data_IF_397718078383
#
_entry.id   IF_397718078383
#
_cell.length_a   1.000
_cell.length_b   1.000
_cell.length_c   1.000
_cell.angle_alpha   90.00
_cell.angle_beta   90.00
_cell.angle_gamma   90.00
#
_symmetry.space_group_name_H-M   'P 1'
#
loop_
_entity.id
_entity.type
_entity.pdbx_description
1 polymer ?
#
# COMPACT_ATOMS: atom_id res chain seq x y z
N UNK A 1 14.51 12.63 5.17
CA UNK A 1 13.50 12.30 6.67
C UNK A 1 12.63 13.60 6.85
N UNK A 2 13.96 14.72 6.77
CA UNK A 2 13.23 16.36 7.33
C UNK A 2 12.73 16.65 6.29
N UNK A 3 12.87 16.23 5.10
CA UNK A 3 11.30 17.06 4.23
C UNK A 3 10.18 16.08 4.54
N UNK A 4 9.79 14.92 4.54
CA UNK A 4 8.68 14.56 5.10
C UNK A 4 8.11 14.96 6.56
N UNK A 5 8.97 14.86 7.57
CA UNK A 5 8.70 15.66 8.89
C UNK A 5 8.28 16.86 9.20
N UNK A 6 8.88 17.86 8.01
CA UNK A 6 8.31 19.32 7.83
C UNK A 6 6.79 18.86 6.72
N UNK A 7 6.84 18.05 6.01
CA UNK A 7 5.46 18.13 5.38
C UNK A 7 4.29 17.65 6.21
N UNK A 8 4.59 16.85 6.84
CA UNK A 8 3.62 16.05 8.32
C UNK A 8 3.45 17.25 9.04
N UNK A 9 4.26 18.31 9.62
CA UNK A 9 4.04 19.04 10.62
C UNK A 9 3.08 20.22 9.72
N UNK A 10 3.28 20.44 8.71
CA UNK A 10 2.35 21.16 7.55
C UNK A 10 0.82 21.08 7.36
N UNK A 11 1.44 19.88 7.05
CA UNK A 11 -0.27 19.01 6.95
C UNK A 11 -1.06 18.87 8.65
N UNK A 12 -0.60 18.95 9.23
CA UNK A 12 -1.18 19.08 10.97
C UNK A 12 -1.61 20.15 11.33
N UNK A 13 -0.73 21.13 10.33
CA UNK A 13 -1.09 22.58 10.68
C UNK A 13 -2.32 23.06 9.97
N UNK A 14 -2.70 22.30 8.84
CA UNK A 14 -3.37 22.82 7.87
C UNK A 14 -5.18 21.95 8.75
N UNK A 15 -4.66 21.80 9.61
CA UNK A 15 -6.16 20.58 10.19
C UNK A 15 -6.77 21.56 10.97
N UNK A 16 -6.32 23.04 11.42
CA UNK A 16 -7.38 23.89 12.18
C UNK A 16 -8.46 24.79 10.90
N UNK A 17 -7.93 24.45 9.54
CA UNK A 17 -8.55 24.99 8.29
C UNK A 17 -10.11 24.54 8.53
N UNK A 18 -11.27 25.24 8.19
CA UNK A 18 -12.95 24.58 8.52
C UNK A 18 -13.15 23.41 7.39
N UNK A 19 -12.27 23.99 6.54
CA UNK A 19 -12.31 22.56 5.15
C UNK A 19 -11.50 21.43 5.91
N UNK A 20 -10.74 21.60 6.12
CA UNK A 20 -9.84 20.20 6.44
C UNK A 20 -10.23 19.38 7.01
N UNK A 21 -10.82 17.99 6.83
CA UNK A 21 -10.98 16.55 7.60
C UNK A 21 -9.71 15.41 6.85
N UNK A 22 -8.30 16.44 7.29
CA UNK A 22 -7.44 15.69 7.00
C UNK A 22 -7.58 14.54 8.48
N UNK A 23 -7.60 13.44 8.82
CA UNK A 23 -7.57 12.33 9.71
C UNK A 23 -7.01 11.94 10.16
N UNK A 24 -5.96 11.40 8.41
CA UNK A 24 -5.18 10.74 8.97
C UNK A 24 -3.69 10.67 7.86
N UNK A 25 -2.73 10.90 8.17
CA UNK A 25 -1.66 10.23 7.75
C UNK A 25 -0.73 9.46 7.71
N UNK A 26 -0.24 9.14 7.07
CA UNK A 26 -0.12 7.58 6.86
C UNK A 26 1.60 7.86 6.07
N UNK A 27 2.65 6.63 5.99
CA UNK A 27 3.36 6.75 4.96
C UNK A 27 3.58 4.69 4.92
N UNK A 28 3.66 4.56 3.61
CA UNK A 28 3.91 3.14 3.01
C UNK A 28 5.78 2.76 3.38
N UNK A 29 6.26 2.17 3.65
CA UNK A 29 7.90 1.94 3.59
C UNK A 29 7.99 0.40 3.83
N UNK A 30 9.19 0.43 3.28
CA UNK A 30 10.30 -1.40 3.03
C UNK A 30 10.48 -1.51 4.67
N UNK A 31 10.34 -0.58 5.57
CA UNK A 31 10.74 -0.62 7.18
C UNK A 31 12.59 -0.67 7.14
N UNK A 32 13.34 -1.04 6.11
CA UNK A 32 14.84 -1.19 6.17
C UNK A 32 15.49 -0.32 7.23
N UNK A 33 14.63 1.26 7.08
CA UNK A 33 15.37 2.16 7.67
C UNK A 33 15.06 2.67 9.27
N UNK A 34 13.53 1.77 9.50
CA UNK A 34 13.16 2.24 10.69
C UNK A 34 13.85 2.25 11.98
N UNK A 35 15.01 3.42 12.47
CA UNK A 35 15.62 3.45 13.61
C UNK A 35 14.44 3.28 14.41
N UNK A 36 14.98 3.59 15.95
CA UNK A 36 13.41 3.54 17.42
C UNK A 36 14.10 5.56 17.21
N UNK A 37 14.82 6.26 16.70
CA UNK A 37 15.09 7.86 17.11
C UNK A 37 14.13 8.01 15.65
N UNK A 38 13.92 7.53 14.30
CA UNK A 38 13.34 7.09 13.02
C UNK A 38 11.69 7.52 13.45
N UNK A 39 11.47 6.53 13.99
CA UNK A 39 9.94 6.03 14.37
C UNK A 39 9.50 6.88 15.55
N UNK A 40 10.48 7.55 16.70
CA UNK A 40 10.15 8.89 17.69
C UNK A 40 10.03 10.18 16.74
N UNK A 41 10.96 10.31 15.69
CA UNK A 41 10.38 11.38 14.82
C UNK A 41 9.30 11.72 14.39
N UNK A 42 9.42 10.52 13.79
CA UNK A 42 8.11 10.66 13.34
C UNK A 42 6.69 10.70 13.38
N UNK A 43 6.67 9.76 14.72
CA UNK A 43 5.39 9.79 15.77
C UNK A 43 5.02 11.47 15.84
N UNK A 44 6.44 11.92 17.15
CA UNK A 44 6.36 13.75 17.57
C UNK A 44 5.84 14.10 16.70
N UNK A 45 6.58 14.20 15.02
CA UNK A 45 6.04 15.17 14.09
C UNK A 45 4.35 14.63 13.72
N UNK A 46 3.22 14.13 14.32
CA UNK A 46 2.28 13.65 14.39
C UNK A 46 1.80 12.45 13.26
N UNK A 47 3.04 11.37 12.81
CA UNK A 47 2.48 10.75 11.60
C UNK A 47 1.31 9.59 12.32
N UNK A 48 -0.01 9.31 11.86
CA UNK A 48 -0.85 8.97 12.42
C UNK A 48 -0.72 7.29 12.66
N UNK A 49 -0.04 6.65 11.43
CA UNK A 49 0.06 5.34 10.92
C UNK A 49 1.38 5.04 10.02
N UNK A 50 1.95 3.85 10.31
CA UNK A 50 3.41 3.54 9.45
C UNK A 50 2.13 2.26 9.07
N UNK A 51 2.53 1.92 7.51
CA UNK A 51 2.04 0.26 6.87
C UNK A 51 3.60 -0.12 6.24
N UNK A 52 3.95 -1.05 6.61
CA UNK A 52 5.68 -1.91 5.87
C UNK A 52 5.37 -2.77 5.56
N UNK A 53 6.02 -2.99 3.94
CA UNK A 53 6.35 -4.11 3.10
C UNK A 53 6.91 -5.02 3.44
N UNK A 54 6.55 -6.20 4.06
CA UNK A 54 6.88 -7.45 4.08
C UNK A 54 6.66 -8.81 3.48
N UNK A 55 7.12 -8.95 2.31
CA UNK A 55 6.82 -10.80 1.47
C UNK A 55 7.21 -11.68 1.76
N UNK A 56 8.30 -11.75 2.82
CA UNK A 56 8.97 -13.30 3.49
C UNK A 56 9.54 -13.06 4.82
N UNK A 57 9.36 -14.34 5.51
CA UNK A 57 10.05 -14.23 6.88
C UNK A 57 11.44 -14.71 6.31
N UNK A 58 11.28 -15.61 5.72
CA UNK A 58 12.53 -16.83 4.98
C UNK A 58 13.25 -15.56 3.84
N UNK A 59 14.67 -15.42 4.75
CA UNK A 59 15.89 -14.50 4.28
C UNK A 59 16.32 -14.57 2.45
N UNK A 60 16.18 -16.22 1.90
CA UNK A 60 15.89 -16.86 0.53
C UNK A 60 14.91 -16.07 -0.40
N UNK A 61 13.40 -16.33 -0.07
CA UNK A 61 12.70 -15.99 -0.61
C UNK A 61 12.57 -14.38 -0.17
N UNK A 62 12.84 -13.80 0.42
CA UNK A 62 12.88 -12.15 0.89
C UNK A 62 14.05 -11.28 -0.23
N UNK A 63 14.69 -12.02 -0.42
CA UNK A 63 16.00 -11.77 -1.39
C UNK A 63 15.30 -11.66 -3.16
N UNK A 64 14.47 -13.33 -3.13
CA UNK A 64 13.64 -13.15 -4.73
C UNK A 64 12.86 -11.97 -4.85
N UNK A 65 11.96 -11.51 -3.66
CA UNK A 65 10.72 -10.68 -3.73
C UNK A 65 11.60 -9.25 -3.60
N UNK A 66 12.47 -8.83 -3.19
CA UNK A 66 13.08 -7.63 -3.21
C UNK A 66 14.20 -7.41 -4.50
N UNK A 67 14.57 -8.62 -5.24
CA UNK A 67 15.59 -8.23 -5.99
C UNK A 67 16.43 -8.33 -5.88
N UNK A 68 17.32 -8.35 -4.23
CA UNK A 68 18.54 -8.14 -3.83
C UNK A 68 19.31 -9.71 -4.27
N UNK A 69 20.56 -9.68 -4.84
CA UNK A 69 21.28 -11.06 -5.32
C UNK A 69 22.39 -11.06 -4.49
N UNK A 70 22.18 -10.20 -3.11
CA UNK A 70 23.22 -10.99 -1.74
C UNK A 70 22.59 -11.35 -1.11
N UNK A 71 22.53 -12.73 -0.55
CA UNK A 71 21.90 -13.46 0.65
C UNK A 71 22.14 -12.32 1.73
N UNK A 72 23.73 -11.93 1.90
CA UNK A 72 24.33 -11.35 3.30
C UNK A 72 23.57 -9.70 3.43
N UNK A 73 23.60 -9.27 2.25
CA UNK A 73 22.55 -8.02 2.17
C UNK A 73 21.16 -8.20 2.52
N UNK A 74 20.45 -9.14 1.73
CA UNK A 74 18.71 -9.34 1.80
C UNK A 74 18.66 -10.24 3.49
N UNK A 75 19.34 -10.70 3.78
CA UNK A 75 19.39 -11.11 5.64
C UNK A 75 19.52 -10.05 6.34
N UNK A 76 20.38 -8.75 5.83
CA UNK A 76 20.69 -8.10 7.29
C UNK A 76 19.50 -7.69 6.61
N UNK A 77 19.00 -6.57 5.49
CA UNK A 77 17.69 -5.80 5.36
C UNK A 77 16.78 -6.22 5.69
N UNK A 78 16.30 -7.78 5.95
CA UNK A 78 15.19 -8.27 6.33
C UNK A 78 15.06 -8.31 7.86
N UNK A 79 16.26 -8.46 8.74
CA UNK A 79 16.49 -8.33 10.05
C UNK A 79 16.30 -6.31 10.72
N UNK A 80 16.92 -5.76 9.40
CA UNK A 80 16.37 -4.25 9.90
C UNK A 80 14.98 -4.27 9.71
N UNK A 81 13.76 -4.66 9.29
CA UNK A 81 12.56 -4.43 8.67
C UNK A 81 11.88 -4.72 10.06
N UNK A 82 12.42 -6.27 10.36
CA UNK A 82 11.80 -6.77 11.67
C UNK A 82 12.09 -5.48 12.66
N UNK A 83 13.55 -5.45 12.74
CA UNK A 83 13.53 -4.27 13.97
C UNK A 83 12.91 -3.10 13.61
N UNK A 84 12.76 -3.08 12.39
CA UNK A 84 12.02 -1.58 12.61
C UNK A 84 10.19 -1.60 12.90
N UNK A 85 10.05 -2.70 12.96
CA UNK A 85 8.48 -3.39 13.28
C UNK A 85 8.30 -3.23 14.93
N UNK A 86 9.43 -3.66 15.33
CA UNK A 86 9.60 -3.49 16.93
C UNK A 86 9.58 -2.28 17.46
N UNK A 87 10.41 -1.09 16.27
CA UNK A 87 10.76 0.11 16.95
C UNK A 87 9.50 0.74 17.03
N UNK A 88 8.26 0.65 15.54
CA UNK A 88 7.69 1.70 15.86
C UNK A 88 6.45 0.94 16.81
N UNK A 89 6.46 -0.34 16.85
CA UNK A 89 5.26 -0.83 18.59
C UNK A 89 6.04 -0.20 19.73
N UNK A 90 7.54 0.03 19.49
CA UNK A 90 7.81 0.26 21.08
C UNK A 90 7.84 1.83 20.99
N UNK A 91 6.96 2.59 19.86
CA UNK A 91 7.14 4.29 19.75
C UNK A 91 5.82 4.73 20.15
N UNK A 92 5.03 3.70 19.86
CA UNK A 92 3.50 4.09 20.24
C UNK A 92 3.10 4.05 18.72
N UNK A 93 3.07 3.53 17.84
CA UNK A 93 2.22 3.18 16.62
C UNK A 93 1.38 1.59 16.79
N UNK A 94 0.92 2.13 17.78
CA UNK A 94 -0.17 0.70 18.11
C UNK A 94 -0.71 -0.36 17.23
N UNK A 95 -0.31 -1.48 16.94
CA UNK A 95 -0.85 -2.34 16.22
C UNK A 95 -3.00 -2.61 16.22
N UNK A 96 -2.82 -2.94 17.72
CA UNK A 96 -4.77 -2.60 17.99
C UNK A 96 -5.42 -1.37 17.52
N UNK A 97 -4.66 0.05 17.60
CA UNK A 97 -5.31 0.86 16.97
C UNK A 97 -5.30 0.90 15.53
N UNK A 98 -4.79 0.58 14.72
CA UNK A 98 -4.09 0.02 13.45
C UNK A 98 -3.71 1.30 12.76
N UNK A 99 -2.88 1.83 13.91
CA UNK A 99 -1.27 2.54 13.70
C UNK A 99 -0.25 1.85 12.96
N UNK A 100 0.16 0.49 12.98
CA UNK A 100 1.09 -0.06 12.35
C UNK A 100 0.51 -1.13 11.38
N UNK A 101 0.72 -1.45 10.46
CA UNK A 101 0.03 -2.76 9.47
C UNK A 101 1.15 -3.07 8.59
N UNK A 102 1.22 -4.16 8.09
CA UNK A 102 1.94 -5.06 7.07
C UNK A 102 1.36 -5.29 5.96
N UNK A 103 1.78 -4.49 4.82
CA UNK A 103 1.35 -5.27 3.38
C UNK A 103 2.29 -6.38 2.99
N UNK A 104 1.73 -7.60 2.10
CA UNK A 104 2.74 -8.71 1.58
C UNK A 104 1.85 -8.69 0.26
N UNK A 105 3.28 -8.72 -0.75
CA UNK A 105 2.50 -8.75 -2.22
C UNK A 105 2.78 -10.39 -2.26
N UNK A 106 1.65 -11.52 -2.57
CA UNK A 106 1.59 -12.52 -2.83
C UNK A 106 1.66 -13.01 -4.38
N UNK A 107 2.85 -13.41 -4.75
CA UNK A 107 3.31 -14.51 -6.54
C UNK A 107 3.34 -15.45 -5.97
N UNK A 108 2.24 -16.44 -6.49
CA UNK A 108 2.29 -18.03 -6.84
C UNK A 108 3.64 -18.95 -6.68
N UNK A 109 3.80 -19.64 -6.30
CA UNK A 109 4.83 -20.29 -6.70
C UNK A 109 6.47 -19.46 -6.51
N UNK A 110 6.14 -18.30 -5.54
CA UNK A 110 7.40 -17.60 -5.06
C UNK A 110 7.46 -17.72 -3.17
N UNK A 111 6.55 -16.81 -3.05
CA UNK A 111 6.21 -16.60 -1.32
C UNK A 111 5.32 -17.15 -1.04
N UNK A 112 3.80 -17.82 -1.71
CA UNK A 112 2.66 -18.50 -1.45
C UNK A 112 3.24 -19.35 -0.03
N UNK A 113 4.38 -20.19 -0.06
CA UNK A 113 4.54 -20.84 1.31
C UNK A 113 4.77 -20.24 2.14
N UNK A 114 5.27 -18.60 2.22
CA UNK A 114 5.23 -17.72 3.49
C UNK A 114 3.78 -17.67 4.38
N UNK A 115 2.65 -17.61 3.92
CA UNK A 115 1.51 -17.46 4.00
C UNK A 115 1.59 -17.40 5.52
N UNK A 116 1.46 -18.75 5.44
CA UNK A 116 0.97 -19.14 7.35
C UNK A 116 1.99 -18.23 8.38
N UNK A 117 3.27 -18.76 7.97
CA UNK A 117 4.37 -17.82 9.06
C UNK A 117 4.14 -16.50 9.11
N UNK A 118 3.79 -15.56 8.04
CA UNK A 118 3.34 -14.40 8.11
C UNK A 118 2.15 -13.89 9.34
N UNK A 119 1.28 -14.91 9.02
CA UNK A 119 0.67 -14.77 9.85
C UNK A 119 0.37 -14.91 10.92
N UNK A 120 1.12 -15.85 11.55
CA UNK A 120 1.83 -16.29 12.98
C UNK A 120 2.54 -15.20 13.57
N UNK A 121 3.35 -14.41 12.49
CA UNK A 121 3.85 -13.26 12.52
C UNK A 121 3.33 -12.21 13.32
N UNK A 122 2.40 -11.73 12.09
CA UNK A 122 1.77 -10.54 12.31
C UNK A 122 0.59 -10.72 13.81
N UNK A 123 -0.25 -12.30 13.80
CA UNK A 123 -1.01 -12.70 15.10
C UNK A 123 -0.06 -12.62 16.25
N UNK A 124 1.21 -12.77 16.11
CA UNK A 124 1.88 -12.56 17.52
C UNK A 124 2.42 -11.54 18.09
N UNK A 125 1.84 -10.53 17.22
CA UNK A 125 2.46 -8.75 17.22
C UNK A 125 0.78 -7.92 17.12
N UNK A 126 -0.12 -8.77 17.17
CA UNK A 126 -1.14 -8.29 17.08
C UNK A 126 -1.50 -7.24 15.61
N UNK A 127 -0.56 -7.13 14.95
CA UNK A 127 -0.43 -6.24 13.52
C UNK A 127 -1.76 -6.97 12.44
N UNK A 128 -2.36 -6.35 12.12
CA UNK A 128 -3.14 -6.12 10.35
C UNK A 128 -2.25 -6.92 9.76
N UNK A 129 -2.34 -7.62 9.06
CA UNK A 129 -1.68 -8.22 7.85
C UNK A 129 -2.57 -7.98 6.62
N UNK A 130 -1.88 -7.14 5.47
CA UNK A 130 -2.81 -7.49 4.36
C UNK A 130 -1.79 -7.84 3.47
N UNK A 131 -2.68 -9.23 2.99
CA UNK A 131 -2.30 -9.94 1.66
C UNK A 131 -2.53 -9.10 0.08
N UNK A 132 -2.02 -8.38 -0.45
CA UNK A 132 -2.58 -7.97 -2.03
C UNK A 132 -1.67 -9.07 -3.19
N UNK A 133 -3.15 -9.11 -4.23
CA UNK A 133 -2.51 -10.18 -5.30
C UNK A 133 -1.55 -9.47 -6.29
N UNK A 134 -0.63 -10.10 -6.52
CA UNK A 134 0.21 -9.85 -7.92
C UNK A 134 -0.01 -9.33 -8.93
N UNK A 135 0.44 -7.85 -9.21
CA UNK A 135 -0.58 -6.93 -10.21
C UNK A 135 0.47 -6.10 -11.14
N UNK A 136 0.33 -6.04 -12.09
CA UNK A 136 0.63 -5.96 -13.33
C UNK A 136 0.81 -4.34 -13.51
N UNK A 137 1.12 -3.97 -12.01
CA UNK A 137 2.07 -2.61 -11.98
C UNK A 137 3.39 -2.38 -12.26
N UNK A 138 4.02 -1.40 -13.38
CA UNK A 138 5.10 -1.69 -13.92
C UNK A 138 5.55 -2.57 -14.92
N UNK A 139 6.67 -1.66 -15.96
CA UNK A 139 6.98 -2.92 -17.05
C UNK A 139 8.10 -4.27 -16.74
N UNK A 140 8.70 -4.14 -15.32
CA UNK A 140 9.85 -4.56 -14.97
C UNK A 140 9.71 -5.96 -14.52
N UNK A 141 8.40 -6.74 -14.62
CA UNK A 141 8.19 -7.65 -13.57
C UNK A 141 8.05 -8.94 -14.53
N UNK A 142 7.28 -8.91 -16.15
CA UNK A 142 6.92 -9.94 -16.86
C UNK A 142 5.78 -10.57 -16.32
N UNK A 143 4.51 -9.70 -15.72
CA UNK A 143 4.31 -9.83 -15.47
C UNK A 143 2.98 -11.23 -16.28
N UNK A 144 2.57 -12.00 -15.21
CA UNK A 144 1.88 -13.32 -16.26
C UNK A 144 0.44 -13.80 -14.67
N UNK A 145 -0.74 -13.71 -15.34
CA UNK A 145 -1.85 -14.12 -14.67
C UNK A 145 -1.66 -15.30 -13.79
N UNK A 146 -0.91 -16.42 -14.02
CA UNK A 146 -1.04 -17.31 -13.65
C UNK A 146 -0.58 -17.85 -12.25
N UNK A 147 0.76 -16.54 -12.27
CA UNK A 147 1.09 -15.85 -11.01
C UNK A 147 0.61 -15.48 -9.65
N UNK A 148 -0.87 -15.08 -10.40
CA UNK A 148 -1.75 -14.21 -8.72
C UNK A 148 -2.29 -15.72 -8.45
N UNK A 149 -2.11 -15.81 -6.89
CA UNK A 149 -2.50 -16.27 -6.08
C UNK A 149 -4.07 -15.27 -5.54
N UNK A 150 -5.34 -15.81 -5.85
CA UNK A 150 -6.29 -15.55 -6.04
C UNK A 150 -6.75 -15.07 -4.47
N UNK A 151 -7.34 -13.90 -3.94
CA UNK A 151 -7.89 -14.17 -2.65
C UNK A 151 -8.24 -14.71 -1.71
N UNK A 152 -9.38 -15.89 -2.42
CA UNK A 152 -10.37 -16.81 -1.99
C UNK A 152 -9.18 -17.56 -1.71
N UNK A 153 -8.25 -18.34 -2.68
CA UNK A 153 -7.80 -19.23 -2.36
C UNK A 153 -6.52 -19.22 -1.57
N UNK A 154 -6.09 -18.15 -1.60
CA UNK A 154 -5.53 -17.68 0.07
C UNK A 154 -6.21 -17.63 1.40
N UNK A 155 -7.56 -17.03 1.61
CA UNK A 155 -7.89 -17.01 2.56
C UNK A 155 -8.95 -18.84 2.77
N UNK A 156 -8.76 -19.57 1.61
CA UNK A 156 -9.18 -21.07 2.09
C UNK A 156 -8.02 -21.61 3.28
N UNK A 157 -6.51 -21.54 2.52
CA UNK A 157 -5.52 -21.45 3.30
C UNK A 157 -5.54 -21.15 4.47
N UNK A 158 -5.38 -20.05 4.77
CA UNK A 158 -5.31 -19.52 6.08
C UNK A 158 -6.76 -20.03 6.85
N UNK A 159 -7.90 -20.62 6.67
CA UNK A 159 -9.00 -21.08 7.70
C UNK A 159 -8.60 -22.49 7.84
N UNK A 160 -7.92 -22.92 7.09
CA UNK A 160 -7.65 -24.84 7.59
C UNK A 160 -6.59 -24.48 9.09
N UNK A 161 -5.95 -23.48 9.38
CA UNK A 161 -5.34 -23.11 10.39
C UNK A 161 -5.50 -22.10 11.52
N UNK A 162 -6.50 -21.54 11.03
CA UNK A 162 -6.75 -20.18 11.84
C UNK A 162 -8.52 -20.35 11.70
N UNK A 163 -8.81 -20.19 13.19
CA UNK A 163 -10.03 -19.08 13.18
C UNK A 163 -10.34 -17.77 12.55
N UNK A 164 -11.00 -17.81 11.65
CA UNK A 164 -11.25 -15.91 11.51
C UNK A 164 -12.39 -16.00 10.89
N UNK A 165 -13.16 -14.58 11.16
CA UNK A 165 -14.37 -14.61 11.07
C UNK A 165 -14.29 -13.64 10.31
N UNK A 166 -15.21 -13.18 8.95
CA UNK A 166 -15.45 -12.16 7.58
C UNK A 166 -16.01 -11.20 8.70
N UNK A 167 -15.46 -10.03 8.21
CA UNK A 167 -15.44 -8.74 8.74
C UNK A 167 -16.19 -7.27 7.78
N UNK A 168 -15.92 -8.14 6.17
CA UNK A 168 -16.38 -7.44 4.88
C UNK A 168 -14.86 -6.82 5.14
N UNK A 169 -16.07 -5.97 3.48
CA UNK A 169 -14.63 -4.32 2.91
C UNK A 169 -15.58 -3.43 3.14
N UNK A 170 -15.40 -2.51 3.67
CA UNK A 170 -16.18 -0.85 3.74
C UNK A 170 -15.82 -0.14 2.21
N UNK A 171 -16.83 0.26 1.96
CA UNK A 171 -17.04 1.45 1.27
C UNK A 171 -15.70 2.60 0.46
N UNK A 172 -15.39 2.29 -0.36
CA UNK A 172 -14.36 3.31 -0.95
C UNK A 172 -12.47 2.44 -0.14
N UNK A 173 -12.98 1.37 0.97
CA UNK A 173 -11.31 1.09 0.92
C UNK A 173 -10.97 -0.24 -0.06
N UNK A 174 -9.61 -0.41 0.20
CA UNK A 174 -9.45 -1.44 -0.60
C UNK A 174 -9.45 -3.12 -0.01
N UNK A 175 -9.12 -3.26 1.46
CA UNK A 175 -9.04 -4.42 1.74
C UNK A 175 -9.99 -4.99 2.05
N UNK A 176 -10.40 -6.25 2.03
CA UNK A 176 -11.39 -6.63 2.77
C UNK A 176 -11.29 -7.46 3.96
N UNK A 177 -11.69 -7.64 5.29
CA UNK A 177 -10.96 -8.01 6.25
C UNK A 177 -11.66 -9.47 6.77
N UNK A 178 -10.99 -10.26 7.42
CA UNK A 178 -11.26 -10.79 8.16
C UNK A 178 -10.61 -11.21 9.95
N UNK A 179 -11.42 -11.12 10.34
CA UNK A 179 -11.11 -10.92 12.01
C UNK A 179 -10.58 -12.21 12.93
N UNK A 180 -9.47 -11.94 13.40
CA UNK A 180 -8.78 -13.09 14.25
C UNK A 180 -9.03 -12.30 15.73
N UNK A 181 -10.02 -13.64 16.34
CA UNK A 181 -11.02 -13.29 17.87
C UNK A 181 -9.25 -13.53 18.74
N UNK A 182 -8.57 -14.87 18.34
CA UNK A 182 -7.12 -14.78 19.46
C UNK A 182 -5.88 -13.85 19.54
N UNK A 183 -5.86 -12.79 18.60
CA UNK A 183 -5.19 -11.98 18.29
C UNK A 183 -5.80 -10.62 18.46
N UNK A 184 -6.83 -10.30 18.53
CA UNK A 184 -7.76 -8.90 18.61
C UNK A 184 -7.10 -8.39 17.13
N UNK A 185 -7.17 -9.23 16.19
CA UNK A 185 -6.13 -8.40 14.98
C UNK A 185 -7.15 -8.50 13.59
N UNK A 186 -6.70 -8.74 12.78
CA UNK A 186 -7.09 -8.44 11.36
C UNK A 186 -6.13 -9.28 10.34
N UNK A 187 -6.67 -9.85 9.95
CA UNK A 187 -6.36 -10.27 7.96
C UNK A 187 -6.54 -9.70 7.28
N UNK A 188 -6.31 -9.08 6.20
CA UNK A 188 -7.10 -8.78 4.91
C UNK A 188 -6.31 -9.29 3.51
N UNK A 189 -6.98 -9.25 2.62
CA UNK A 189 -6.70 -9.01 1.56
C UNK A 189 -7.11 -8.04 0.20
N UNK A 190 -6.22 -7.92 -0.73
CA UNK A 190 -6.77 -6.60 -1.43
C UNK A 190 -7.04 -6.91 -2.80
N UNK A 191 -8.01 -7.66 -3.36
CA UNK A 191 -8.53 -8.65 -4.17
C UNK A 191 -8.33 -7.80 -6.00
N UNK A 192 -7.08 -6.84 -6.12
CA UNK A 192 -7.00 -6.13 -7.27
C UNK A 192 -6.71 -6.84 -8.50
N UNK A 193 -7.34 -8.27 -8.91
CA UNK A 193 -7.21 -9.08 -9.79
C UNK A 193 -8.65 -9.70 -10.29
N UNK A 194 -8.68 -10.27 -8.68
CA UNK A 194 -9.59 -11.44 -8.52
C UNK A 194 -10.93 -10.77 -8.63
N UNK A 195 -11.21 -9.66 -7.93
CA UNK A 195 -12.16 -9.12 -7.53
C UNK A 195 -12.19 -7.56 -7.30
N UNK A 196 -11.75 -6.94 -8.59
CA UNK A 196 -11.42 -5.56 -8.96
C UNK A 196 -12.49 -4.55 -7.96
N UNK A 197 -12.21 -3.63 -7.54
CA UNK A 197 -13.01 -2.49 -6.61
C UNK A 197 -12.92 -0.99 -7.50
N UNK A 198 -12.53 -1.06 -9.01
CA UNK A 198 -12.73 0.20 -9.74
C UNK A 198 -14.00 1.25 -9.34
N UNK A 199 -15.36 0.89 -9.38
CA UNK A 199 -16.70 1.24 -9.28
C UNK A 199 -16.53 2.02 -7.81
N UNK A 200 -15.97 1.97 -6.83
CA UNK A 200 -15.68 2.93 -5.58
C UNK A 200 -14.07 3.45 -4.88
N UNK A 201 -13.92 3.08 -5.94
CA UNK A 201 -12.06 4.21 -6.08
C UNK A 201 -12.62 5.23 -5.58
N UNK A 202 -11.48 5.48 -4.52
CA UNK A 202 -11.88 6.82 -4.08
C UNK A 202 -10.14 7.73 -3.94
N UNK A 203 -9.44 6.96 -4.16
CA UNK A 203 -7.87 7.32 -4.85
C UNK A 203 -7.46 8.38 -5.59
N UNK A 204 -6.84 9.40 -5.60
CA UNK A 204 -5.86 10.41 -6.02
C UNK A 204 -4.67 10.23 -5.57
N UNK A 205 -3.36 10.21 -6.70
CA UNK A 205 -2.01 10.32 -6.48
C UNK A 205 -1.33 11.46 -7.28
N UNK A 206 -0.72 11.84 -6.03
CA UNK A 206 0.47 13.13 -6.96
C UNK A 206 1.62 12.63 -6.76
N UNK A 207 2.32 12.49 -7.68
CA UNK A 207 3.44 12.48 -8.24
C UNK A 207 4.80 13.43 -7.21
N UNK A 208 6.03 12.97 -7.10
CA UNK A 208 6.90 14.10 -6.70
C UNK A 208 7.07 15.18 -7.40
N UNK A 209 6.94 14.74 -8.86
CA UNK A 209 7.04 16.17 -9.88
C UNK A 209 5.76 16.55 -10.13
N UNK A 210 4.84 16.37 -9.46
CA UNK A 210 3.58 17.16 -9.66
C UNK A 210 2.66 16.82 -10.57
N UNK A 211 2.09 15.69 -11.04
CA UNK A 211 1.28 15.20 -11.60
C UNK A 211 0.47 14.23 -10.55
N UNK A 212 -1.00 14.44 -11.11
CA UNK A 212 -1.86 13.88 -10.92
C UNK A 212 -2.58 12.66 -11.46
N UNK A 213 -3.03 11.39 -10.67
CA UNK A 213 -3.25 10.39 -11.56
C UNK A 213 -4.84 9.68 -10.62
N UNK A 214 -5.61 10.04 -11.20
CA UNK A 214 -6.82 9.01 -10.76
C UNK A 214 -7.09 7.21 -11.06
N UNK A 215 -6.01 6.50 -11.46
CA UNK A 215 -6.01 5.11 -10.97
C UNK A 215 -4.54 4.74 -11.17
N UNK A 216 -4.01 3.88 -10.62
CA UNK A 216 -3.00 3.65 -10.31
C UNK A 216 -1.98 3.09 -11.62
N UNK A 217 -2.84 2.29 -12.90
CA UNK A 217 -2.41 1.95 -13.63
C UNK A 217 -2.98 2.98 -15.29
N UNK A 218 -3.22 4.24 -14.84
CA UNK A 218 -3.29 5.60 -15.74
C UNK A 218 -1.51 6.20 -16.34
N UNK A 219 -1.32 5.96 -17.57
CA UNK A 219 -0.33 5.78 -18.27
C UNK A 219 -0.30 7.64 -18.57
N UNK A 220 -0.94 8.33 -18.13
CA UNK A 220 -1.02 9.87 -18.45
C UNK A 220 -1.90 10.39 -16.55
N UNK A 221 -0.82 11.14 -16.43
CA UNK A 221 -1.05 11.98 -15.30
C UNK A 221 -1.43 13.81 -15.84
N UNK A 222 -2.45 14.27 -14.67
CA UNK A 222 -2.89 15.26 -14.86
C UNK A 222 -1.49 16.64 -14.81
N UNK A 223 -1.21 17.09 -15.37
CA UNK A 223 0.10 18.52 -14.48
C UNK A 223 -0.82 19.54 -13.86
N UNK A 224 -0.37 19.19 -12.69
CA UNK A 224 -0.36 20.44 -11.29
C UNK A 224 0.38 21.95 -11.57
N UNK A 225 1.42 21.71 -11.89
CA UNK A 225 2.76 22.39 -12.40
C UNK A 225 1.97 24.14 -12.15
N UNK A 226 1.38 23.76 -13.42
CA UNK A 226 0.78 25.36 -13.74
C UNK A 226 -0.38 26.08 -12.76
N UNK A 227 -0.68 25.70 -11.47
CA UNK A 227 -1.44 25.89 -10.77
C UNK A 227 -0.27 26.27 -9.68
N UNK A 228 0.90 25.63 -9.18
CA UNK A 228 1.89 25.53 -7.79
C UNK A 228 2.71 26.62 -8.15
N UNK A 229 2.98 27.26 -9.30
CA UNK A 229 4.23 27.44 -9.73
C UNK A 229 3.91 29.11 -10.65
N UNK A 230 4.60 30.55 -10.25
CA UNK A 230 5.32 30.82 -9.38
C UNK A 230 4.81 30.96 -8.49
N UNK A 231 3.57 31.14 -8.11
CA UNK A 231 2.50 31.47 -7.18
C UNK A 231 1.44 29.79 -7.17
N UNK A 232 1.32 29.88 -6.20
CA UNK A 232 -0.01 28.91 -5.44
C UNK A 232 -1.61 28.93 -6.14
N UNK A 233 -2.25 28.67 -7.33
CA UNK A 233 -3.82 29.19 -7.58
C UNK A 233 -4.48 27.97 -6.78
N UNK A 234 -4.92 28.06 -5.46
CA UNK A 234 -5.33 27.53 -4.50
C UNK A 234 -7.17 27.29 -5.82
N UNK A 235 -7.47 28.12 -5.67
CA UNK A 235 -9.02 27.85 -6.99
C UNK A 235 -9.07 27.28 -8.26
N UNK A 236 -7.85 27.76 -8.76
CA UNK A 236 -8.06 26.85 -9.82
C UNK A 236 -7.41 25.46 -10.01
N UNK A 237 -6.58 25.31 -8.85
CA UNK A 237 -6.20 24.01 -8.43
C UNK A 237 -7.53 22.66 -7.83
N UNK A 238 -7.74 23.57 -7.09
CA UNK A 238 -9.06 22.83 -6.84
C UNK A 238 -10.39 22.73 -7.97
N UNK A 239 -10.94 23.43 -8.43
CA UNK A 239 -11.32 23.44 -9.84
C UNK A 239 -11.13 22.42 -10.77
N UNK A 240 -9.93 22.46 -10.82
CA UNK A 240 -9.12 21.44 -12.03
C UNK A 240 -9.16 20.15 -11.57
N UNK A 241 -9.13 19.80 -10.11
CA UNK A 241 -8.47 18.55 -9.79
C UNK A 241 -10.15 18.21 -9.23
N UNK A 242 -11.13 18.78 -9.18
CA UNK A 242 -12.52 18.43 -9.03
C UNK A 242 -13.07 18.06 -11.08
N UNK A 243 -12.51 18.34 -11.49
CA UNK A 243 -12.80 18.34 -12.80
C UNK A 243 -12.52 16.85 -13.49
N UNK A 244 -10.99 16.60 -12.94
CA UNK A 244 -10.51 15.69 -13.22
C UNK A 244 -11.04 14.35 -12.62
N UNK A 245 -11.63 14.50 -11.78
CA UNK A 245 -12.05 13.44 -10.82
C UNK A 245 -13.97 13.19 -11.59
N UNK A 246 -14.28 14.30 -11.81
CA UNK A 246 -15.57 14.29 -12.35
C UNK A 246 -15.99 13.44 -13.95
N UNK A 247 -15.11 13.67 -14.44
CA UNK A 247 -15.39 13.13 -15.89
C UNK A 247 -13.90 11.21 -15.71
N UNK A 248 -13.87 10.74 -14.33
CA UNK A 248 -12.77 9.55 -14.48
C UNK A 248 -13.95 9.03 -14.96
N UNK A 249 -13.08 8.17 -16.04
CA UNK A 249 -13.40 6.80 -16.00
C UNK A 249 -12.75 5.45 -16.00
N UNK A 250 -11.85 5.59 -15.34
CA UNK A 250 -10.62 4.84 -15.07
C UNK A 250 -11.63 3.29 -14.35
N UNK A 251 -10.93 2.07 -14.94
CA UNK A 251 -11.94 0.90 -14.75
C UNK A 251 -11.10 -0.44 -15.00
N UNK A 252 -9.10 -0.10 -15.26
CA UNK A 252 -8.65 -0.35 -15.89
C UNK A 252 -8.49 -2.22 -14.82
N UNK A 253 -9.12 -2.37 -13.51
CA UNK A 253 -8.42 -3.69 -13.15
C UNK A 253 -9.96 -4.49 -13.44
N UNK A 254 -10.93 -3.95 -13.72
CA UNK A 254 -12.52 -4.45 -13.74
C UNK A 254 -12.36 -4.55 -15.78
N UNK A 255 -11.45 -3.96 -16.52
CA UNK A 255 -11.67 -4.22 -17.85
C UNK A 255 -10.33 -4.87 -18.30
N UNK A 256 -9.45 -5.02 -17.51
CA UNK A 256 -8.19 -5.75 -17.68
C UNK A 256 -8.23 -7.01 -18.54
N UNK A 257 -9.30 -7.71 -18.43
CA UNK A 257 -9.20 -8.98 -19.62
C UNK A 257 -10.51 -8.75 -20.76
N UNK A 258 -10.82 -7.81 -20.76
CA UNK A 258 -11.71 -7.36 -22.21
C UNK A 258 -11.04 -6.67 -23.29
N UNK A 259 -10.55 -7.59 -24.07
CA UNK A 259 -10.21 -7.84 -25.16
C UNK A 259 -10.35 -6.71 -26.27
N UNK A 260 -11.70 -6.58 -25.76
CA UNK A 260 -12.33 -5.50 -26.66
C UNK A 260 -12.07 -3.63 -26.81
N UNK A 261 -11.95 -3.42 -25.31
CA UNK A 261 -11.44 -2.35 -24.62
C UNK A 261 -9.41 -2.29 -24.27
N UNK A 262 -9.14 -3.41 -25.12
CA UNK A 262 -7.53 -3.51 -24.68
C UNK A 262 -6.82 -3.80 -26.40
N UNK A 263 -7.92 -3.28 -27.75
CA UNK A 263 -6.76 -3.70 -28.56
C UNK A 263 -5.98 -2.44 -29.29
N UNK A 264 -5.48 -1.27 -28.06
CA UNK A 264 -4.40 -0.37 -28.64
C UNK A 264 -3.20 -1.44 -27.82
N UNK A 265 -1.96 -1.41 -28.28
CA UNK A 265 -0.68 -1.54 -27.34
C UNK A 265 -0.41 -0.64 -26.55
N UNK A 266 -0.90 -1.18 -25.14
CA UNK A 266 -1.00 -0.37 -23.68
C UNK A 266 0.56 0.39 -23.86
N UNK A 267 0.62 1.76 -23.88
CA UNK A 267 2.17 2.16 -23.00
C UNK A 267 2.22 1.66 -21.54
N UNK A 268 3.80 1.28 -21.41
CA UNK A 268 4.07 1.15 -20.50
C UNK A 268 3.33 1.67 -19.34
N UNK A 269 3.12 1.23 -18.63
CA UNK A 269 2.49 1.49 -16.66
C UNK A 269 3.45 2.32 -16.09
N UNK A 270 3.44 3.53 -15.25
CA UNK A 270 4.46 3.44 -14.59
C UNK A 270 5.06 3.08 -13.40
N UNK A 271 5.90 3.26 -12.47
CA UNK A 271 6.37 2.39 -11.79
C UNK A 271 5.46 2.66 -10.39
N UNK A 272 5.18 1.43 -9.13
CA UNK A 272 4.96 1.97 -8.31
C UNK A 272 5.46 2.79 -7.42
N UNK A 273 6.67 2.42 -8.03
CA UNK A 273 7.45 3.90 -6.80
C UNK A 273 7.54 5.28 -7.12
N UNK A 274 7.03 5.40 -8.81
CA UNK A 274 6.86 6.38 -8.98
C UNK A 274 5.36 7.01 -8.98
N UNK A 275 4.13 6.47 -8.72
CA UNK A 275 2.85 6.73 -8.18
C UNK A 275 2.87 7.10 -6.67
N UNK A 276 3.55 6.37 -5.84
CA UNK A 276 3.96 6.68 -4.27
C UNK A 276 3.39 5.43 -4.08
N UNK A 277 3.68 4.00 -4.34
CA UNK A 277 3.19 2.68 -3.64
C UNK A 277 4.20 2.23 -3.39
#
# INVERSE_FOLDING_TARGET
LNTLMEAINILKKTTNHPINNLKDIAITTNGSLLTKDRCQNLFDYGLNRITISLDALDPKIFSIMTGDKNMISAKNKLNNVLQGIDNAIQTGFDPLEGRLKINCVIKKNINDNQILNLVHFAKSKSIEIRFIEYMDVGNKNNWQANEVLKSNELISIIKEHFKINEAGRLKGNTAHKWYMKDSNSYISTISSISNPFCSDCNRLRITSDGFAHTCLFSNNGSDLKKWLNPSINEKGLEEFLETIWLIRDDKYSENRFDKSKNSKPQKPHPSMSYLGG
#
